data_IF_159395813839
#
_entry.id   IF_159395813839
#
_cell.length_a   1.000
_cell.length_b   1.000
_cell.length_c   1.000
_cell.angle_alpha   90.00
_cell.angle_beta   90.00
_cell.angle_gamma   90.00
#
_symmetry.space_group_name_H-M   'P 1'
#
loop_
_entity.id
_entity.type
_entity.pdbx_description
1 polymer ?
#
# COMPACT_ATOMS: atom_id res chain seq x y z
N UNK A 1 -3.02 19.47 -54.96
CA UNK A 1 -3.46 18.23 -54.52
C UNK A 1 -2.69 17.74 -53.05
N UNK A 2 -3.76 18.44 -52.25
CA UNK A 2 -3.36 17.46 -50.96
C UNK A 2 -4.10 16.50 -50.21
N UNK A 3 -3.92 15.78 -49.90
CA UNK A 3 -4.31 14.96 -48.97
C UNK A 3 -4.52 14.65 -47.50
N UNK A 4 -6.04 14.91 -47.74
CA UNK A 4 -6.40 14.59 -46.12
C UNK A 4 -6.46 13.79 -45.31
N UNK A 5 -5.54 13.40 -43.82
CA UNK A 5 -5.67 12.42 -43.17
C UNK A 5 -6.46 12.63 -42.23
N UNK A 6 -7.68 11.26 -42.87
CA UNK A 6 -8.99 11.50 -41.83
C UNK A 6 -8.25 10.94 -40.31
N UNK A 7 -8.47 11.93 -39.51
CA UNK A 7 -8.67 11.43 -37.92
C UNK A 7 -9.80 10.26 -37.41
N UNK A 8 -9.40 9.30 -36.91
CA UNK A 8 -9.90 8.23 -36.62
C UNK A 8 -10.11 8.47 -35.26
N UNK A 9 -11.37 9.30 -34.81
CA UNK A 9 -12.17 9.25 -33.70
C UNK A 9 -12.27 7.98 -32.92
N UNK A 10 -11.40 8.06 -31.77
CA UNK A 10 -12.19 6.94 -30.68
C UNK A 10 -13.40 7.71 -30.25
N UNK A 11 -14.55 6.90 -29.97
CA UNK A 11 -15.72 7.54 -29.04
C UNK A 11 -15.14 7.97 -27.89
N UNK A 12 -15.39 9.66 -27.43
CA UNK A 12 -14.91 10.17 -26.12
C UNK A 12 -16.33 9.53 -25.14
N UNK A 13 -16.12 8.62 -24.63
CA UNK A 13 -16.78 8.41 -23.52
C UNK A 13 -17.01 9.48 -22.33
N UNK A 14 -18.43 9.92 -22.49
CA UNK A 14 -18.53 11.05 -21.79
C UNK A 14 -18.81 10.93 -20.42
N UNK A 15 -17.93 10.61 -19.85
CA UNK A 15 -17.88 9.93 -18.32
C UNK A 15 -17.79 11.22 -17.35
N UNK A 16 -18.88 11.89 -17.16
CA UNK A 16 -19.13 13.41 -16.13
C UNK A 16 -18.49 12.09 -14.86
N UNK A 17 -17.88 12.60 -14.20
CA UNK A 17 -17.69 12.50 -12.30
C UNK A 17 -18.59 12.42 -11.73
N UNK A 18 -18.92 11.32 -10.90
CA UNK A 18 -19.73 12.15 -10.45
C UNK A 18 -19.37 13.15 -9.30
N UNK A 19 -20.38 14.34 -9.14
CA UNK A 19 -20.10 15.21 -8.32
C UNK A 19 -19.86 14.65 -7.41
N UNK A 20 -18.76 15.10 -6.43
CA UNK A 20 -18.35 14.41 -4.81
C UNK A 20 -18.67 15.07 -4.12
N UNK A 21 -18.87 14.08 -3.08
CA UNK A 21 -19.32 13.12 -2.74
C UNK A 21 -20.75 12.99 -3.34
N UNK A 22 -21.00 11.19 -3.82
CA UNK A 22 -22.29 10.95 -4.63
C UNK A 22 -23.32 11.21 -3.20
N UNK A 23 -24.44 11.89 -3.49
CA UNK A 23 -25.80 11.57 -2.61
C UNK A 23 -25.91 10.31 -1.97
N UNK A 24 -26.40 10.10 -0.66
CA UNK A 24 -26.33 8.98 -0.46
C UNK A 24 -27.41 7.77 -0.81
N UNK A 25 -28.73 8.87 -1.60
CA UNK A 25 -29.94 8.86 -2.21
C UNK A 25 -29.54 7.58 -3.87
N UNK A 26 -28.31 8.75 -4.02
CA UNK A 26 -27.72 8.23 -5.54
C UNK A 26 -27.19 6.88 -5.26
N UNK A 27 -26.40 6.52 -3.65
CA UNK A 27 -25.51 5.25 -3.75
C UNK A 27 -27.19 4.23 -3.63
N UNK A 28 -27.89 4.42 -3.34
CA UNK A 28 -29.05 3.62 -2.71
C UNK A 28 -29.75 2.73 -4.25
N UNK A 29 -29.89 4.35 -4.59
CA UNK A 29 -30.44 3.71 -6.38
C UNK A 29 -29.49 2.98 -6.92
N UNK A 30 -28.48 3.13 -7.03
CA UNK A 30 -27.70 2.73 -7.82
C UNK A 30 -27.56 0.49 -7.36
N UNK A 31 -27.45 0.83 -6.03
CA UNK A 31 -27.11 -0.34 -5.11
C UNK A 31 -28.42 -1.60 -5.39
N UNK A 32 -29.66 -0.65 -5.38
CA UNK A 32 -30.89 -1.40 -5.90
C UNK A 32 -31.39 -1.59 -7.14
N UNK A 33 -30.52 -0.87 -8.27
CA UNK A 33 -30.60 -1.30 -9.37
C UNK A 33 -29.75 -2.72 -9.83
N UNK A 34 -28.64 -2.64 -9.17
CA UNK A 34 -27.55 -4.27 -9.33
C UNK A 34 -27.95 -4.73 -8.02
N UNK A 35 -29.25 -4.75 -7.30
CA UNK A 35 -29.72 -6.02 -6.71
C UNK A 35 -31.35 -5.57 -6.29
N UNK A 36 -31.63 -5.94 -7.39
CA UNK A 36 -32.98 -5.84 -7.43
C UNK A 36 -34.46 -6.38 -6.11
N UNK A 37 -33.71 -7.39 -5.16
CA UNK A 37 -34.35 -8.01 -4.01
C UNK A 37 -33.93 -6.73 -3.26
N UNK A 38 -33.46 -5.82 -3.12
CA UNK A 38 -33.65 -4.66 -2.12
C UNK A 38 -34.28 -4.00 -2.30
N UNK A 39 -35.00 -3.66 -2.83
CA UNK A 39 -35.95 -2.30 -3.26
C UNK A 39 -37.13 -2.83 -2.55
N UNK A 40 -37.52 -1.44 -1.94
CA UNK A 40 -38.46 -1.74 -0.70
C UNK A 40 -37.49 -1.47 0.50
N UNK A 41 -36.04 -2.32 1.22
CA UNK A 41 -35.25 -2.36 1.99
C UNK A 41 -35.26 -1.70 3.05
N UNK A 42 -35.26 -0.81 4.05
CA UNK A 42 -34.76 0.19 4.52
C UNK A 42 -32.89 0.23 4.73
N UNK A 43 -32.34 0.85 3.98
CA UNK A 43 -30.81 1.14 4.54
C UNK A 43 -30.02 1.94 5.06
N UNK A 44 -29.30 1.98 5.88
CA UNK A 44 -28.73 3.31 6.19
C UNK A 44 -27.25 3.07 5.70
N UNK A 45 -26.94 4.67 5.07
CA UNK A 45 -25.67 4.82 4.66
C UNK A 45 -24.63 5.58 5.48
N UNK A 46 -23.52 4.84 5.55
CA UNK A 46 -22.46 5.14 6.60
C UNK A 46 -20.99 5.63 5.84
N UNK A 47 -20.83 6.86 5.30
CA UNK A 47 -19.57 7.65 4.97
C UNK A 47 -18.48 7.20 5.97
N UNK A 48 -17.58 6.13 5.01
CA UNK A 48 -16.04 5.57 5.31
C UNK A 48 -14.85 6.72 5.01
N UNK A 49 -14.64 7.23 6.08
CA UNK A 49 -13.57 8.55 5.83
C UNK A 49 -11.97 7.90 6.02
N UNK A 50 -11.83 7.25 4.77
CA UNK A 50 -10.13 6.80 5.28
C UNK A 50 -9.23 7.38 4.12
N UNK A 51 -8.01 7.60 4.56
CA UNK A 51 -6.80 7.97 4.05
C UNK A 51 -7.11 8.94 2.72
N UNK A 52 -5.88 9.09 2.28
CA UNK A 52 -5.63 10.28 1.17
C UNK A 52 -5.81 10.01 -0.32
N UNK A 53 -6.98 9.02 -0.57
CA UNK A 53 -7.30 8.00 -2.09
C UNK A 53 -8.45 9.03 -2.41
N UNK A 54 -8.40 8.78 -4.06
CA UNK A 54 -10.01 9.57 -4.47
C UNK A 54 -10.92 8.59 -4.68
N UNK A 55 -10.66 7.41 -4.18
CA UNK A 55 -11.76 6.50 -4.12
C UNK A 55 -12.24 6.85 -2.77
N UNK A 56 -13.92 6.69 -2.88
CA UNK A 56 -15.01 6.74 -1.81
C UNK A 56 -15.51 5.46 -1.47
N UNK A 57 -15.73 5.43 0.18
CA UNK A 57 -16.16 3.96 0.54
C UNK A 57 -17.62 4.36 1.48
N UNK A 58 -18.60 3.34 1.71
CA UNK A 58 -19.79 3.88 2.11
C UNK A 58 -20.08 2.51 2.61
N UNK A 59 -20.48 2.30 3.89
CA UNK A 59 -21.23 1.12 4.63
C UNK A 59 -22.47 1.02 4.00
N UNK A 60 -23.28 -0.28 3.57
CA UNK A 60 -24.48 -0.34 3.67
C UNK A 60 -24.94 -1.15 4.22
N UNK A 61 -26.14 -1.03 5.81
CA UNK A 61 -26.73 -1.57 6.39
C UNK A 61 -27.80 -1.58 6.13
N UNK A 62 -28.63 -2.96 5.62
CA UNK A 62 -29.55 -2.88 5.50
C UNK A 62 -30.62 -3.73 6.35
N UNK A 63 -31.60 -3.26 6.51
CA UNK A 63 -32.79 -3.68 8.05
C UNK A 63 -33.63 -5.14 7.41
N UNK A 64 -32.97 -5.81 6.52
CA UNK A 64 -33.90 -7.11 6.49
C UNK A 64 -32.46 -8.25 6.82
N UNK A 65 -31.85 -8.15 8.08
CA UNK A 65 -30.53 -8.93 9.29
C UNK A 65 -29.49 -9.15 7.79
N UNK A 66 -29.48 -8.83 6.94
CA UNK A 66 -28.27 -9.28 5.91
C UNK A 66 -26.43 -8.77 6.52
N UNK A 67 -26.22 -9.44 6.06
CA UNK A 67 -24.45 -8.91 6.29
C UNK A 67 -24.32 -7.69 5.64
N UNK A 68 -23.91 -6.50 6.11
CA UNK A 68 -23.66 -4.81 5.51
C UNK A 68 -22.86 -5.39 4.52
N UNK A 69 -22.91 -4.86 3.61
CA UNK A 69 -21.54 -4.58 2.38
C UNK A 69 -21.19 -3.49 2.43
N UNK A 70 -20.05 -3.43 1.92
CA UNK A 70 -18.96 -1.95 1.11
C UNK A 70 -19.31 -1.68 -0.51
N UNK A 71 -19.46 -0.34 -0.40
CA UNK A 71 -20.12 0.38 -1.50
C UNK A 71 -18.30 0.67 -2.15
N UNK A 72 -17.75 1.06 -2.70
CA UNK A 72 -16.59 1.32 -3.39
C UNK A 72 -17.15 2.45 -4.49
N UNK A 73 -16.84 3.62 -4.65
CA UNK A 73 -16.95 4.20 -5.76
C UNK A 73 -15.48 4.86 -6.12
N UNK A 74 -14.99 4.81 -7.46
CA UNK A 74 -14.04 5.41 -7.72
C UNK A 74 -13.90 6.31 -8.93
N UNK A 75 -12.79 7.19 -9.20
CA UNK A 75 -12.87 7.60 -10.69
C UNK A 75 -11.59 7.06 -11.37
N UNK A 76 -11.56 7.80 -12.69
CA UNK A 76 -10.19 7.21 -13.65
C UNK A 76 -8.84 8.09 -13.53
N UNK A 77 -9.30 8.73 -12.30
CA UNK A 77 -7.61 9.84 -12.54
C UNK A 77 -6.66 9.08 -11.82
N UNK A 78 -6.90 7.85 -11.24
CA UNK A 78 -6.09 6.75 -10.72
C UNK A 78 -5.94 5.58 -11.49
N UNK A 79 -4.59 5.43 -11.95
CA UNK A 79 -4.58 4.14 -13.18
C UNK A 79 -4.35 3.12 -12.53
N UNK A 80 -4.56 2.76 -11.34
CA UNK A 80 -4.38 1.49 -10.32
C UNK A 80 -6.18 1.48 -9.62
N UNK A 81 -6.79 2.64 -9.66
CA UNK A 81 -8.24 2.13 -9.27
C UNK A 81 -9.01 0.99 -9.76
N UNK A 82 -9.09 1.21 -11.39
CA UNK A 82 -9.61 -0.05 -12.43
C UNK A 82 -9.15 -1.56 -11.88
N UNK A 83 -7.49 -1.29 -11.57
CA UNK A 83 -7.05 -2.56 -10.96
C UNK A 83 -7.45 -3.49 -10.04
N UNK A 84 -8.58 -3.05 -9.18
CA UNK A 84 -8.68 -3.43 -7.84
C UNK A 84 -9.02 -4.59 -7.85
N UNK A 85 -10.24 -4.81 -9.00
CA UNK A 85 -11.13 -6.09 -9.05
C UNK A 85 -10.23 -7.38 -9.43
N UNK A 86 -9.38 -7.44 -10.41
CA UNK A 86 -8.22 -7.77 -10.94
C UNK A 86 -7.26 -8.57 -10.10
N UNK A 87 -7.46 -7.31 -9.23
CA UNK A 87 -6.15 -7.83 -7.95
C UNK A 87 -6.47 -8.75 -6.98
N UNK A 88 -8.28 -8.66 -6.54
CA UNK A 88 -8.73 -8.99 -5.90
C UNK A 88 -9.16 -10.57 -6.17
N UNK A 89 -9.17 -10.82 -8.01
CA UNK A 89 -9.43 -12.23 -7.62
C UNK A 89 -8.14 -13.24 -7.55
N UNK A 90 -7.21 -12.18 -8.26
CA UNK A 90 -5.78 -12.56 -7.73
C UNK A 90 -4.93 -13.67 -6.78
N UNK A 91 -5.85 -12.51 -5.69
CA UNK A 91 -5.34 -13.02 -4.18
C UNK A 91 -5.74 -13.90 -3.92
N UNK A 92 -7.84 -13.78 -3.95
CA UNK A 92 -8.13 -14.83 -3.95
C UNK A 92 -8.13 -16.27 -4.16
N UNK A 93 -7.28 -16.17 -5.63
CA UNK A 93 -7.19 -17.28 -6.69
C UNK A 93 -5.50 -18.54 -5.20
N UNK A 94 -4.81 -17.42 -5.18
CA UNK A 94 -3.84 -17.76 -4.13
C UNK A 94 -4.32 -17.84 -3.02
N UNK A 95 -5.19 -17.88 -2.41
CA UNK A 95 -5.60 -18.18 -1.26
C UNK A 95 -5.55 -17.28 -0.23
N UNK A 96 -5.14 -16.09 -0.30
CA UNK A 96 -5.01 -14.71 0.78
C UNK A 96 -6.33 -14.18 0.83
N UNK A 97 -6.83 -14.00 2.03
CA UNK A 97 -8.47 -13.11 2.67
C UNK A 97 -7.90 -11.86 2.51
N UNK A 98 -8.64 -11.43 1.14
CA UNK A 98 -9.11 -10.19 1.11
C UNK A 98 -10.87 -10.42 1.07
N UNK A 99 -11.40 -9.18 0.72
CA UNK A 99 -12.80 -8.93 0.86
C UNK A 99 -13.10 -9.30 -0.17
N UNK A 100 -14.31 -10.52 -0.68
CA UNK A 100 -15.33 -10.61 -1.15
C UNK A 100 -15.73 -9.76 -2.59
N UNK A 101 -15.64 -9.58 -3.61
CA UNK A 101 -16.34 -8.70 -4.91
C UNK A 101 -17.68 -9.61 -4.72
N UNK A 102 -18.58 -8.95 -4.24
CA UNK A 102 -20.16 -9.19 -4.25
C UNK A 102 -20.86 -8.87 -6.10
N UNK A 103 -20.34 -7.88 -6.12
CA UNK A 103 -20.51 -7.13 -7.57
C UNK A 103 -19.77 -6.30 -7.88
N UNK A 104 -19.31 -5.69 -9.37
CA UNK A 104 -19.14 -4.95 -9.66
C UNK A 104 -19.38 -4.06 -11.10
N UNK A 105 -19.43 -3.19 -11.23
CA UNK A 105 -20.04 -2.27 -12.59
C UNK A 105 -19.10 -1.10 -12.61
N UNK A 106 -18.23 -2.08 -13.95
CA UNK A 106 -17.27 -0.92 -14.58
C UNK A 106 -18.16 0.31 -14.99
N UNK A 107 -19.03 0.12 -15.90
CA UNK A 107 -19.48 2.07 -16.39
C UNK A 107 -19.74 2.34 -15.69
N UNK A 108 -20.45 2.38 -14.44
CA UNK A 108 -20.21 3.17 -13.09
C UNK A 108 -19.18 3.31 -12.14
N UNK A 109 -18.11 2.65 -12.67
CA UNK A 109 -16.96 2.63 -11.51
C UNK A 109 -17.36 2.17 -9.89
N UNK A 110 -18.22 1.61 -9.85
CA UNK A 110 -18.84 0.85 -8.37
C UNK A 110 -18.10 -0.58 -8.27
N UNK A 111 -17.73 -0.90 -6.76
CA UNK A 111 -17.39 -2.38 -6.52
C UNK A 111 -18.34 -2.24 -5.55
N UNK A 112 -19.13 -3.99 -5.17
CA UNK A 112 -19.84 -3.76 -3.57
C UNK A 112 -19.03 -5.05 -3.13
N UNK A 113 -18.77 -4.64 -2.18
CA UNK A 113 -17.69 -5.97 -1.27
C UNK A 113 -17.97 -6.11 0.32
N UNK A 114 -17.79 -7.16 0.18
CA UNK A 114 -17.41 -7.89 1.60
C UNK A 114 -17.37 -7.23 2.73
N UNK A 115 -18.24 -6.40 4.11
CA UNK A 115 -17.76 -5.94 4.85
C UNK A 115 -17.23 -6.53 5.81
N UNK A 116 -15.60 -6.37 6.25
CA UNK A 116 -14.90 -7.22 7.11
C UNK A 116 -14.67 -6.00 8.51
N UNK A 117 -15.72 -5.80 8.15
CA UNK A 117 -16.03 -4.57 9.84
C UNK A 117 -14.74 -3.00 9.93
N UNK A 118 -13.77 -2.82 11.15
CA UNK A 118 -13.42 -1.54 11.58
C UNK A 118 -11.97 -1.57 12.00
N UNK A 119 -12.09 -2.73 12.38
CA UNK A 119 -10.88 -3.11 13.24
C UNK A 119 -9.53 -3.59 12.52
N UNK A 120 -8.78 -2.66 12.30
CA UNK A 120 -7.41 -3.01 11.54
C UNK A 120 -6.01 -3.12 12.88
N UNK A 121 -5.07 -4.12 12.53
CA UNK A 121 -3.96 -4.23 12.98
C UNK A 121 -3.52 -3.01 13.73
N UNK A 122 -3.54 -1.83 13.25
CA UNK A 122 -2.76 -0.61 13.88
C UNK A 122 -4.36 -0.60 15.01
N UNK A 123 -5.25 -0.95 15.80
CA UNK A 123 -6.15 -1.26 16.39
C UNK A 123 -5.81 -1.77 17.91
N UNK A 124 -4.53 -2.31 17.59
CA UNK A 124 -3.97 -3.48 18.65
C UNK A 124 -2.59 -2.39 18.85
N UNK A 125 -2.33 -1.48 18.60
CA UNK A 125 -0.85 -0.91 19.15
C UNK A 125 -0.25 -1.13 20.40
N UNK A 126 -1.63 -0.59 21.15
CA UNK A 126 -1.48 -0.07 22.65
C UNK A 126 -1.61 -1.67 23.73
N UNK A 127 -1.84 -2.51 23.08
CA UNK A 127 -1.64 -3.71 24.07
C UNK A 127 -0.72 -4.45 23.69
N UNK A 128 -0.73 -5.45 24.98
CA UNK A 128 0.57 -6.22 25.61
C UNK A 128 1.26 -7.24 23.94
N UNK A 129 1.90 -7.10 23.68
CA UNK A 129 3.11 -7.79 22.90
C UNK A 129 2.03 -9.54 22.74
N UNK A 130 2.40 -9.86 23.69
CA UNK A 130 1.18 -11.42 23.75
C UNK A 130 -0.08 -11.31 23.24
N UNK A 131 -0.89 -10.53 23.34
CA UNK A 131 -1.78 -10.29 22.60
C UNK A 131 -1.73 -9.68 20.95
N UNK A 132 -0.77 -8.69 20.84
CA UNK A 132 -0.25 -8.55 19.44
C UNK A 132 0.26 -9.50 18.40
N UNK A 133 1.04 -10.48 19.05
CA UNK A 133 2.07 -11.29 18.84
C UNK A 133 1.37 -12.51 17.12
N UNK A 134 0.31 -12.91 17.44
CA UNK A 134 -0.97 -13.51 16.99
C UNK A 134 -1.58 -13.63 15.89
N UNK A 135 -1.56 -12.09 15.87
CA UNK A 135 -2.44 -11.24 14.72
C UNK A 135 -0.86 -10.86 13.81
N UNK A 136 -0.05 -10.16 14.29
CA UNK A 136 1.33 -10.48 13.35
C UNK A 136 1.52 -11.16 12.68
N UNK A 137 1.45 -12.44 13.69
CA UNK A 137 1.58 -13.65 12.61
C UNK A 137 0.55 -14.28 11.70
N UNK A 138 -0.74 -13.95 12.43
CA UNK A 138 -1.00 -14.26 11.31
C UNK A 138 -1.41 -13.21 9.54
N UNK A 139 -1.06 -11.97 9.99
CA UNK A 139 -0.77 -10.99 8.68
C UNK A 139 0.67 -11.75 8.14
N UNK A 140 1.52 -11.91 8.50
CA UNK A 140 2.56 -12.44 8.10
C UNK A 140 2.67 -14.10 7.01
N UNK A 141 1.46 -14.80 7.56
CA UNK A 141 0.89 -15.97 6.55
C UNK A 141 0.38 -15.30 5.63
N UNK A 142 -0.43 -14.48 5.69
CA UNK A 142 -1.55 -13.68 4.42
C UNK A 142 -0.16 -13.05 3.53
N UNK A 143 0.75 -12.91 4.05
CA UNK A 143 2.09 -12.08 3.82
C UNK A 143 2.65 -13.10 2.69
N UNK A 144 2.97 -14.17 3.44
CA UNK A 144 3.99 -15.42 2.62
C UNK A 144 2.79 -16.11 1.24
N UNK A 145 1.51 -15.85 1.22
CA UNK A 145 0.55 -16.45 0.36
C UNK A 145 1.18 -15.72 -1.10
N UNK A 146 0.89 -14.68 -0.60
CA UNK A 146 1.83 -13.41 -1.88
C UNK A 146 3.40 -13.51 -2.03
N UNK A 147 4.09 -13.67 -1.60
CA UNK A 147 5.46 -13.48 -1.36
C UNK A 147 5.91 -15.14 -1.96
N UNK A 148 4.81 -16.15 -2.28
CA UNK A 148 5.23 -17.35 -2.66
C UNK A 148 4.98 -17.67 -4.10
N UNK A 149 4.57 -16.42 -4.58
CA UNK A 149 4.27 -16.04 -6.32
C UNK A 149 5.31 -15.25 -6.73
N UNK A 150 6.11 -16.36 -7.26
CA UNK A 150 7.50 -15.85 -8.00
C UNK A 150 7.20 -15.15 -9.35
N UNK A 151 7.96 -14.29 -9.92
CA UNK A 151 7.86 -13.71 -11.28
C UNK A 151 7.79 -14.58 -12.19
N UNK A 152 8.46 -15.86 -12.44
CA UNK A 152 8.29 -16.56 -13.64
C UNK A 152 7.30 -17.56 -13.49
N UNK A 153 6.15 -17.36 -12.26
CA UNK A 153 5.22 -18.33 -12.44
C UNK A 153 4.18 -17.43 -13.48
N UNK A 154 4.06 -15.97 -13.33
CA UNK A 154 2.98 -15.42 -14.29
C UNK A 154 3.08 -15.48 -15.13
N UNK A 155 2.25 -15.71 -16.13
CA UNK A 155 2.00 -15.13 -17.74
C UNK A 155 1.53 -13.61 -17.87
N UNK A 156 2.09 -13.35 -19.02
CA UNK A 156 2.45 -12.05 -19.44
C UNK A 156 1.26 -11.33 -19.45
N UNK A 157 -0.23 -11.99 -19.72
CA UNK A 157 -1.01 -11.20 -19.41
C UNK A 157 -1.79 -11.17 -17.75
N UNK A 158 -0.78 -12.04 -16.95
CA UNK A 158 -0.93 -11.53 -15.54
C UNK A 158 -0.82 -9.94 -15.24
N UNK A 159 0.87 -10.13 -16.01
CA UNK A 159 1.45 -9.38 -15.67
C UNK A 159 1.12 -7.47 -16.23
N UNK A 160 0.23 -7.75 -17.30
CA UNK A 160 -0.36 -6.64 -17.94
C UNK A 160 -1.32 -5.84 -16.34
N UNK A 161 -2.16 -6.97 -16.00
CA UNK A 161 -3.39 -6.67 -14.64
C UNK A 161 -2.12 -5.88 -13.45
N UNK A 162 -1.76 -5.94 -13.10
CA UNK A 162 -0.25 -5.44 -11.99
C UNK A 162 0.12 -3.91 -12.27
N UNK A 163 0.36 -3.38 -11.40
CA UNK A 163 1.54 -2.25 -11.52
C UNK A 163 2.64 -2.44 -11.66
N UNK A 164 3.54 -1.01 -12.48
CA UNK A 164 4.73 -1.71 -13.25
C UNK A 164 5.39 -2.40 -11.67
N UNK A 165 6.35 -3.43 -12.20
CA UNK A 165 7.71 -3.91 -11.08
C UNK A 165 8.44 -2.97 -10.54
N UNK A 166 8.86 -3.24 -9.49
CA UNK A 166 9.85 -2.46 -8.68
C UNK A 166 11.17 -3.06 -9.51
N UNK A 167 11.57 -1.79 -9.86
CA UNK A 167 13.06 -2.00 -10.70
C UNK A 167 14.19 -0.94 -10.31
N UNK A 168 14.80 -1.14 -11.15
CA UNK A 168 15.65 0.35 -10.32
C UNK A 168 15.64 2.20 -10.88
N UNK A 169 14.83 2.02 -11.58
CA UNK A 169 13.84 3.37 -12.15
C UNK A 169 13.23 3.52 -11.39
N UNK A 170 12.06 2.51 -10.65
CA UNK A 170 10.94 3.05 -10.02
C UNK A 170 11.35 3.35 -8.45
N UNK A 171 12.88 2.67 -7.92
CA UNK A 171 13.81 2.83 -6.60
C UNK A 171 13.79 4.27 -6.45
N UNK A 172 14.65 4.83 -7.57
CA UNK A 172 15.17 5.49 -8.24
C UNK A 172 14.35 7.35 -7.89
N UNK A 173 13.26 6.77 -8.65
CA UNK A 173 11.71 7.51 -8.57
C UNK A 173 11.48 7.95 -6.92
N UNK A 174 11.26 6.63 -6.03
CA UNK A 174 11.10 6.73 -4.83
C UNK A 174 12.55 7.70 -4.36
N UNK A 175 13.33 7.28 -4.04
CA UNK A 175 14.65 7.99 -3.73
C UNK A 175 14.44 9.35 -3.89
N UNK A 176 14.24 9.90 -5.12
CA UNK A 176 14.24 11.24 -5.61
C UNK A 176 13.05 11.84 -5.06
N UNK A 177 11.90 11.55 -4.92
CA UNK A 177 10.62 11.94 -3.93
C UNK A 177 10.76 11.89 -2.60
N UNK A 178 11.70 11.03 -1.89
CA UNK A 178 12.33 11.21 -0.21
C UNK A 178 13.52 12.63 -0.35
N UNK A 179 14.22 12.84 -1.49
CA UNK A 179 15.49 14.08 -1.60
C UNK A 179 14.36 14.84 -1.79
N UNK A 180 13.73 15.52 -2.93
CA UNK A 180 12.52 16.36 -3.56
C UNK A 180 11.70 17.19 -1.68
N UNK A 181 11.14 15.91 -1.49
CA UNK A 181 10.09 16.08 -0.36
C UNK A 181 10.58 16.39 1.19
N UNK A 182 11.06 15.15 1.39
CA UNK A 182 11.95 15.45 2.30
C UNK A 182 13.06 16.70 2.98
N UNK A 183 13.94 15.70 2.07
CA UNK A 183 15.35 16.58 2.43
C UNK A 183 15.44 17.90 2.15
N UNK A 184 14.96 18.16 0.92
CA UNK A 184 14.91 19.27 0.70
C UNK A 184 13.54 19.90 1.22
N UNK A 185 12.22 19.46 0.45
CA UNK A 185 11.58 20.01 1.05
C UNK A 185 11.35 20.15 2.66
N UNK A 186 11.07 19.45 3.49
CA UNK A 186 10.93 19.66 4.76
C UNK A 186 12.52 20.04 5.37
N UNK A 187 13.31 19.63 5.76
CA UNK A 187 14.43 19.93 6.59
C UNK A 187 15.34 21.20 5.89
N UNK A 188 14.75 21.44 4.59
CA UNK A 188 15.30 22.59 4.56
C UNK A 188 16.92 22.64 3.57
N UNK A 189 17.17 21.44 3.31
CA UNK A 189 18.88 21.04 2.61
C UNK A 189 18.81 21.05 1.08
N UNK A 190 19.57 21.34 0.60
CA UNK A 190 20.57 20.86 -0.53
C UNK A 190 21.06 19.68 -0.72
N UNK A 191 20.16 18.46 -1.80
CA UNK A 191 20.54 17.42 -1.66
C UNK A 191 21.60 17.11 -2.46
N UNK A 192 21.87 18.24 -3.90
CA UNK A 192 23.13 18.37 -4.35
C UNK A 192 24.04 18.70 -4.14
N UNK A 193 24.44 18.92 -2.73
CA UNK A 193 25.31 19.62 -2.49
C UNK A 193 26.72 18.34 -2.02
N UNK A 194 27.74 19.09 -2.54
CA UNK A 194 29.31 17.99 -2.56
C UNK A 194 29.43 17.15 -0.97
N UNK A 195 28.63 17.54 0.13
CA UNK A 195 28.96 17.36 1.38
C UNK A 195 27.62 15.96 1.45
N UNK A 196 27.01 15.82 0.72
CA UNK A 196 25.93 14.31 0.50
C UNK A 196 26.55 13.45 -0.88
N UNK A 197 27.91 13.46 -1.20
CA UNK A 197 28.31 12.83 -2.67
C UNK A 197 28.58 11.62 -2.33
N UNK A 198 28.56 10.87 -0.65
CA UNK A 198 29.05 9.34 -0.41
C UNK A 198 27.18 9.05 -0.46
N UNK A 199 26.62 9.87 0.36
CA UNK A 199 25.11 9.22 0.53
C UNK A 199 24.38 9.23 -0.64
N UNK A 200 24.62 10.16 -1.94
CA UNK A 200 23.89 9.63 -2.97
C UNK A 200 24.67 8.72 -3.98
N UNK A 201 26.07 8.20 -3.45
CA UNK A 201 26.86 6.85 -4.36
C UNK A 201 25.86 5.49 -3.45
N UNK A 202 25.31 6.09 -2.28
CA UNK A 202 24.87 4.42 -1.54
C UNK A 202 23.38 4.39 -1.69
N UNK A 203 22.59 5.66 -2.12
CA UNK A 203 21.76 5.89 -2.64
C UNK A 203 21.84 4.99 -3.96
N UNK A 204 22.51 5.38 -4.99
CA UNK A 204 23.16 4.26 -6.08
C UNK A 204 22.97 3.42 -5.90
N UNK A 205 23.96 2.61 -5.64
CA UNK A 205 24.23 1.36 -4.59
C UNK A 205 23.14 0.19 -4.54
N UNK A 206 22.35 1.09 -3.49
CA UNK A 206 20.81 0.37 -3.00
C UNK A 206 19.95 0.19 -4.05
N UNK A 207 19.68 1.15 -4.73
CA UNK A 207 18.46 1.17 -6.17
C UNK A 207 19.10 -0.26 -7.26
N UNK A 208 20.05 -0.06 -7.39
CA UNK A 208 21.18 -0.85 -8.26
C UNK A 208 20.88 -2.39 -7.86
N UNK A 209 21.42 -2.80 -6.63
CA UNK A 209 21.28 -3.62 -5.96
C UNK A 209 20.03 -4.59 -5.96
N UNK A 210 18.56 -3.15 -5.45
CA UNK A 210 17.57 -3.94 -5.41
C UNK A 210 16.95 -3.99 -6.55
N UNK A 211 16.88 -3.34 -7.75
CA UNK A 211 16.55 -3.61 -9.17
C UNK A 211 16.62 -5.04 -9.94
N UNK A 212 18.29 -5.88 -8.66
CA UNK A 212 18.80 -6.41 -9.70
C UNK A 212 18.49 -7.78 -9.43
N UNK A 213 17.85 -7.94 -7.87
CA UNK A 213 17.26 -8.77 -7.09
C UNK A 213 15.75 -9.50 -7.63
N UNK A 214 15.82 -10.88 -7.59
CA UNK A 214 14.40 -12.09 -8.07
C UNK A 214 13.31 -11.39 -7.21
N UNK A 215 12.34 -11.17 -8.08
CA UNK A 215 10.80 -10.52 -7.32
C UNK A 215 10.21 -11.53 -7.14
N UNK A 216 9.30 -11.31 -6.25
CA UNK A 216 7.85 -11.86 -6.56
C UNK A 216 6.37 -10.94 -6.19
N UNK A 217 5.42 -11.54 -6.35
CA UNK A 217 4.16 -10.69 -5.81
C UNK A 217 4.35 -9.80 -4.75
N UNK A 218 4.12 -8.61 -4.52
CA UNK A 218 4.10 -8.04 -3.53
C UNK A 218 3.10 -6.53 -3.48
N UNK A 219 2.24 -6.97 -2.39
CA UNK A 219 1.38 -5.44 -1.82
C UNK A 219 1.85 -4.26 -1.77
N UNK A 220 3.11 -4.17 -1.89
CA UNK A 220 3.36 -2.63 -1.97
C UNK A 220 3.24 -1.70 -0.22
N UNK A 221 1.81 -1.90 -0.14
CA UNK A 221 1.45 -0.62 1.26
C UNK A 221 0.66 -1.51 2.23
N UNK A 222 1.88 -2.41 2.44
CA UNK A 222 1.23 -3.35 3.24
C UNK A 222 1.36 -2.93 5.32
N UNK A 223 0.65 -1.87 5.62
CA UNK A 223 0.88 -1.01 6.76
C UNK A 223 -0.28 -1.81 7.44
N UNK A 224 0.20 -1.53 8.58
CA UNK A 224 -1.07 -2.37 10.18
C UNK A 224 -2.36 -1.88 9.69
N UNK A 225 -2.54 -0.32 9.27
CA UNK A 225 -4.12 0.39 8.18
C UNK A 225 -4.84 -0.67 7.30
N UNK A 226 -4.23 -1.05 7.07
CA UNK A 226 -4.61 -2.10 5.75
C UNK A 226 -4.52 -3.63 5.84
N UNK A 227 -4.28 -3.72 6.97
CA UNK A 227 -4.50 -5.25 7.32
C UNK A 227 -5.83 -5.10 8.65
N UNK A 228 -7.19 -5.73 8.05
CA UNK A 228 -8.16 -5.78 9.10
C UNK A 228 -8.24 -6.93 9.96
N UNK A 229 -8.64 -6.66 10.86
CA UNK A 229 -8.82 -7.89 11.88
C UNK A 229 -10.52 -8.74 11.93
N UNK A 230 -10.62 -9.97 11.73
CA UNK A 230 -11.72 -10.50 11.84
C UNK A 230 -11.86 -11.82 12.78
N UNK A 231 -11.96 -11.79 14.40
CA UNK A 231 -11.26 -12.43 15.08
C UNK A 231 -9.85 -13.20 15.18
N UNK A 232 -9.21 -13.96 14.67
CA UNK A 232 -8.01 -14.48 14.76
C UNK A 232 -7.33 -14.25 13.55
N UNK A 233 -7.77 -13.84 12.42
CA UNK A 233 -7.70 -13.88 10.94
C UNK A 233 -7.38 -12.16 10.74
N UNK A 234 -6.45 -12.61 9.74
CA UNK A 234 -6.01 -11.11 9.01
C UNK A 234 -6.24 -11.05 7.56
N UNK A 235 -6.92 -10.04 7.22
CA UNK A 235 -7.31 -9.86 6.28
C UNK A 235 -7.08 -7.98 5.42
N UNK A 236 -6.47 -8.79 4.17
CA UNK A 236 -5.60 -7.62 2.85
C UNK A 236 -6.66 -6.37 2.40
N UNK A 237 -6.48 -5.36 2.61
CA UNK A 237 -6.98 -4.37 2.13
C UNK A 237 -6.11 -3.34 1.29
N UNK A 238 -6.54 -2.16 0.49
CA UNK A 238 -5.66 -1.17 -0.71
C UNK A 238 -4.70 -2.03 -1.39
N UNK A 239 -4.53 -3.42 -2.08
CA UNK A 239 -4.02 -4.25 -2.29
C UNK A 239 -3.93 -3.94 -4.32
N UNK A 240 -4.88 -2.91 -4.64
CA UNK A 240 -4.52 -2.40 -6.17
C UNK A 240 -2.99 -2.05 -6.89
N UNK A 241 -2.24 -1.55 -5.60
CA UNK A 241 -1.13 -1.14 -5.82
C UNK A 241 -0.46 -2.65 -6.48
N UNK A 242 -0.89 -3.77 -6.20
CA UNK A 242 0.04 -4.95 -6.30
C UNK A 242 1.02 -5.12 -7.34
N UNK A 243 2.12 -5.77 -7.21
CA UNK A 243 3.36 -5.31 -8.57
C UNK A 243 3.95 -6.41 -8.17
N UNK A 244 5.13 -6.15 -8.99
CA UNK A 244 6.37 -7.44 -8.63
C UNK A 244 7.35 -6.38 -7.86
N UNK A 245 8.00 -7.34 -7.12
CA UNK A 245 8.65 -6.30 -6.16
C UNK A 245 9.77 -7.01 -4.99
N UNK A 246 10.13 -6.93 -4.56
CA UNK A 246 10.56 -7.83 -2.92
C UNK A 246 9.55 -8.22 -1.93
N UNK A 247 9.40 -9.29 -1.51
CA UNK A 247 8.48 -9.60 -0.18
C UNK A 247 9.33 -8.87 0.97
N UNK A 248 10.65 -8.84 0.99
CA UNK A 248 11.34 -7.64 2.18
C UNK A 248 11.03 -6.19 2.40
N UNK A 249 9.97 -5.13 0.80
CA UNK A 249 9.74 -4.33 0.97
C UNK A 249 8.22 -4.39 1.69
N UNK A 250 7.33 -5.58 1.90
CA UNK A 250 6.12 -6.04 2.40
C UNK A 250 6.68 -5.62 3.63
N UNK A 251 7.43 -6.67 3.96
CA UNK A 251 7.99 -6.90 5.43
C UNK A 251 8.49 -5.42 6.52
N UNK A 252 8.93 -4.70 5.76
CA UNK A 252 9.69 -3.30 6.09
C UNK A 252 8.64 -2.29 6.33
N UNK A 253 7.48 -2.58 5.58
CA UNK A 253 5.99 -1.76 5.18
C UNK A 253 5.59 -2.51 6.55
N UNK A 254 5.25 -3.13 7.12
CA UNK A 254 4.56 -3.58 8.29
C UNK A 254 5.23 -3.53 9.22
N UNK A 255 7.25 -3.87 9.41
CA UNK A 255 7.57 -3.87 10.54
C UNK A 255 8.09 -2.91 11.09
N UNK A 256 8.44 -2.09 10.16
CA UNK A 256 8.99 -0.77 10.15
C UNK A 256 7.67 0.28 10.03
N UNK A 257 6.23 0.08 10.28
CA UNK A 257 5.36 1.08 10.18
C UNK A 257 5.62 2.27 10.99
N UNK A 258 5.63 2.97 10.19
CA UNK A 258 5.67 4.76 11.68
C UNK A 258 4.13 4.57 12.25
N UNK A 259 3.22 3.89 11.79
CA UNK A 259 2.24 4.43 12.85
C UNK A 259 2.55 3.54 14.01
N UNK A 260 2.86 2.15 14.43
CA UNK A 260 2.53 1.56 15.54
C UNK A 260 3.97 1.27 15.97
N UNK A 261 4.55 1.17 17.10
CA UNK A 261 5.08 0.98 18.03
C UNK A 261 5.66 -0.59 18.17
N UNK A 262 6.37 -1.08 17.32
CA UNK A 262 7.24 -2.14 17.61
C UNK A 262 8.77 -1.92 18.28
N UNK A 263 8.96 -2.75 19.14
CA UNK A 263 9.89 -2.96 19.88
C UNK A 263 11.38 -3.89 18.90
N UNK A 264 12.56 -3.44 18.97
CA UNK A 264 13.51 -4.35 17.81
C UNK A 264 13.50 -5.89 18.22
N UNK A 265 13.02 -6.46 19.31
CA UNK A 265 13.17 -7.39 19.67
C UNK A 265 11.74 -8.12 18.73
N UNK A 266 10.79 -7.67 18.53
CA UNK A 266 9.54 -7.78 18.51
C UNK A 266 9.41 -8.14 17.26
N UNK A 267 9.95 -6.96 16.57
CA UNK A 267 10.32 -6.94 15.10
C UNK A 267 11.56 -8.27 14.65
N UNK A 268 12.53 -8.52 15.30
CA UNK A 268 13.32 -9.63 15.11
C UNK A 268 12.72 -10.96 15.12
N UNK A 269 11.51 -11.08 16.31
CA UNK A 269 11.02 -12.13 16.62
C UNK A 269 9.65 -12.46 15.38
N UNK A 270 9.25 -11.25 14.88
CA UNK A 270 8.52 -11.84 13.25
C UNK A 270 8.73 -11.66 12.16
N UNK A 271 10.06 -10.96 12.18
CA UNK A 271 11.31 -11.86 11.01
C UNK A 271 11.72 -12.91 11.22
N UNK A 272 11.68 -13.49 11.98
CA UNK A 272 12.38 -15.17 12.41
C UNK A 272 11.15 -15.90 12.29
N UNK A 273 9.75 -15.41 12.32
CA UNK A 273 8.51 -16.10 12.07
C UNK A 273 8.22 -16.57 10.73
N UNK A 274 8.65 -15.07 9.90
CA UNK A 274 8.36 -15.13 8.46
C UNK A 274 9.23 -16.02 7.99
N UNK A 275 10.41 -16.16 8.01
CA UNK A 275 12.13 -17.03 7.67
C UNK A 275 11.83 -18.42 8.10
N UNK A 276 11.17 -18.67 9.08
CA UNK A 276 10.46 -19.76 9.50
C UNK A 276 9.75 -20.86 8.70
N UNK A 277 8.42 -19.76 8.83
CA UNK A 277 6.75 -20.42 8.23
C UNK A 277 7.49 -20.54 6.12
N UNK A 278 8.62 -19.61 6.11
CA UNK A 278 8.93 -19.68 4.58
C UNK A 278 10.10 -20.47 4.17
N UNK A 279 10.69 -21.25 5.32
CA UNK A 279 11.88 -21.84 5.17
C UNK A 279 12.87 -21.24 4.40
N UNK A 280 13.26 -20.18 4.87
CA UNK A 280 13.92 -19.02 4.25
C UNK A 280 15.36 -19.09 5.32
N UNK A 281 16.52 -18.88 4.36
CA UNK A 281 17.84 -18.02 5.15
C UNK A 281 17.54 -16.88 6.33
N UNK A 282 17.76 -17.04 8.01
CA UNK A 282 16.78 -15.76 8.27
C UNK A 282 18.05 -14.56 8.28
N UNK A 283 19.73 -14.98 7.89
CA UNK A 283 20.29 -14.13 8.21
C UNK A 283 20.22 -12.98 6.33
N UNK A 284 20.61 -14.15 5.49
CA UNK A 284 20.09 -13.85 4.21
C UNK A 284 19.01 -13.06 4.12
N UNK A 285 17.64 -13.71 4.65
CA UNK A 285 16.82 -12.58 4.79
C UNK A 285 16.57 -11.21 5.82
N UNK A 286 17.37 -10.77 6.64
CA UNK A 286 17.71 -10.13 7.19
C UNK A 286 18.38 -8.89 6.26
N UNK A 287 19.83 -9.26 5.32
CA UNK A 287 20.24 -8.82 4.69
C UNK A 287 19.69 -7.84 4.04
N UNK A 288 18.88 -8.54 2.54
CA UNK A 288 17.69 -7.84 2.21
C UNK A 288 16.49 -7.14 2.74
N UNK A 289 16.23 -7.51 4.24
CA UNK A 289 15.14 -6.83 4.83
C UNK A 289 15.36 -5.36 5.07
N UNK A 290 17.01 -5.33 5.70
CA UNK A 290 17.54 -3.95 6.23
C UNK A 290 17.51 -2.76 4.96
N UNK A 291 18.08 -2.89 3.18
CA UNK A 291 17.71 -2.50 2.46
C UNK A 291 16.81 -2.40 2.05
N UNK A 292 15.37 -2.58 1.45
CA UNK A 292 14.10 -2.85 1.61
C UNK A 292 13.39 -1.93 2.72
N UNK A 293 13.46 -1.67 4.29
CA UNK A 293 13.60 -0.96 4.51
C UNK A 293 13.96 0.41 4.72
N UNK A 294 14.98 0.68 4.24
CA UNK A 294 15.60 1.89 4.04
C UNK A 294 14.90 2.52 2.98
N UNK A 295 14.77 2.20 2.13
CA UNK A 295 14.01 2.68 0.61
C UNK A 295 12.67 2.04 0.93
N UNK A 296 11.92 1.79 1.43
CA UNK A 296 10.11 1.89 1.63
C UNK A 296 10.52 3.38 3.12
N UNK A 297 11.36 3.39 4.29
CA UNK A 297 10.95 4.32 5.17
C UNK A 297 11.62 5.91 4.15
N UNK A 298 12.41 5.54 3.45
CA UNK A 298 12.52 7.19 2.50
C UNK A 298 11.05 7.31 2.06
N UNK A 299 10.63 6.17 1.30
CA UNK A 299 9.73 6.51 0.33
C UNK A 299 8.16 7.03 1.53
N UNK A 300 8.40 6.67 2.54
CA UNK A 300 7.38 7.13 3.39
C UNK A 300 7.65 8.17 4.03
N UNK A 301 8.62 8.88 4.39
CA UNK A 301 8.71 10.02 4.72
C UNK A 301 8.56 11.27 3.39
N UNK A 302 9.59 10.96 2.47
CA UNK A 302 8.80 12.04 1.11
C UNK A 302 7.40 11.84 1.06
N UNK A 303 6.41 11.13 1.21
CA UNK A 303 5.17 10.84 1.16
C UNK A 303 4.84 11.64 2.46
N UNK A 304 5.18 11.86 3.54
CA UNK A 304 4.65 12.22 4.86
C UNK A 304 4.75 13.89 4.38
N UNK A 305 6.07 14.42 4.56
CA UNK A 305 6.82 15.54 3.55
C UNK A 305 5.65 16.71 3.12
N UNK A 306 4.99 15.22 1.63
CA UNK A 306 4.50 16.04 0.57
C UNK A 306 2.99 16.13 0.75
N UNK A 307 2.36 14.94 1.89
CA UNK A 307 1.09 15.23 2.11
C UNK A 307 0.95 16.72 3.01
N UNK A 308 1.82 16.72 3.97
CA UNK A 308 1.61 17.60 5.13
C UNK A 308 1.31 18.89 4.41
N UNK A 309 3.11 19.32 3.27
CA UNK A 309 3.22 21.06 2.90
C UNK A 309 2.44 21.18 1.62
N UNK A 310 2.21 19.75 0.88
CA UNK A 310 1.46 20.45 -0.51
C UNK A 310 0.36 19.84 -0.77
N UNK A 311 -0.12 19.33 -0.08
CA UNK A 311 -1.95 18.37 -0.21
C UNK A 311 -2.51 19.25 0.76
N UNK A 312 -1.79 20.01 1.69
CA UNK A 312 -2.72 20.34 3.02
C UNK A 312 -3.34 19.39 3.70
N UNK A 313 -2.57 18.32 4.53
CA UNK A 313 -2.93 17.27 5.54
C UNK A 313 -1.35 17.63 6.71
N UNK A 314 -1.76 18.35 7.16
CA UNK A 314 -0.32 18.37 8.48
C UNK A 314 -0.19 17.39 9.18
N UNK A 315 -1.52 16.86 9.70
CA UNK A 315 -1.13 15.20 10.25
C UNK A 315 -0.44 14.61 10.10
N UNK A 316 0.01 14.48 8.82
CA UNK A 316 1.03 13.30 8.71
C UNK A 316 2.96 13.93 9.10
N UNK A 317 2.65 15.20 9.44
CA UNK A 317 4.03 15.38 10.18
C UNK A 317 4.33 15.00 11.26
N UNK A 318 2.95 13.92 11.96
CA UNK A 318 3.30 13.69 13.64
C UNK A 318 4.14 12.32 13.43
N UNK A 319 3.79 11.46 11.73
CA UNK A 319 4.83 10.47 11.98
C UNK A 319 6.14 10.24 11.52
N UNK A 320 6.70 11.47 11.13
CA UNK A 320 8.25 12.05 10.57
C UNK A 320 9.04 11.53 11.79
N UNK A 321 8.99 11.85 13.09
CA UNK A 321 10.35 11.50 14.00
C UNK A 321 10.11 9.89 14.13
N UNK A 322 9.17 9.20 14.66
CA UNK A 322 8.90 8.32 14.45
C UNK A 322 9.97 7.04 13.09
N UNK A 323 9.45 7.64 11.83
CA UNK A 323 10.14 7.01 10.70
C UNK A 323 11.77 7.35 10.51
N UNK A 324 11.81 9.00 10.97
CA UNK A 324 13.67 9.00 10.97
C UNK A 324 14.28 8.05 12.19
N UNK A 325 13.57 7.86 13.39
CA UNK A 325 14.22 6.94 14.08
C UNK A 325 14.10 5.34 13.64
N UNK A 326 13.49 4.85 13.26
CA UNK A 326 13.24 3.70 12.11
C UNK A 326 14.81 3.89 11.48
N UNK A 327 14.41 4.67 10.21
CA UNK A 327 15.56 4.93 9.29
C UNK A 327 16.95 4.69 9.87
N UNK A 328 17.08 5.47 11.01
CA UNK A 328 18.71 5.15 11.52
C UNK A 328 19.20 4.12 12.35
N UNK A 329 17.75 3.33 12.85
CA UNK A 329 18.32 2.36 13.17
C UNK A 329 18.33 1.33 11.98
N UNK A 330 17.79 1.52 10.80
CA UNK A 330 17.97 0.51 9.65
C UNK A 330 19.60 0.68 9.68
N UNK A 331 19.92 1.63 9.56
CA UNK A 331 20.88 2.15 9.14
C UNK A 331 22.07 2.23 9.81
N UNK A 332 22.16 1.62 10.80
CA UNK A 332 22.92 0.87 11.55
C UNK A 332 23.44 -0.71 12.17
N UNK A 333 21.94 -1.11 11.08
CA UNK A 333 22.03 -2.86 11.06
C UNK A 333 22.57 -3.28 9.45
N UNK A 334 23.01 -2.46 8.61
CA UNK A 334 23.93 -2.43 7.86
C UNK A 334 24.73 -1.48 7.31
N UNK A 335 25.95 -1.94 6.96
CA UNK A 335 27.36 -0.92 6.31
C UNK A 335 26.95 -0.09 5.55
N UNK A 336 26.21 -0.78 4.51
CA UNK A 336 25.89 -0.31 3.02
C UNK A 336 24.87 1.03 3.34
N UNK A 337 24.40 0.92 4.26
CA UNK A 337 23.44 2.32 4.65
C UNK A 337 24.11 3.20 5.33
N UNK A 338 25.13 3.04 5.90
CA UNK A 338 24.97 4.11 6.95
C UNK A 338 25.75 5.64 6.70
N UNK A 339 26.02 5.70 4.79
CA UNK A 339 26.11 6.36 4.42
C UNK A 339 24.80 7.93 4.70
N UNK A 340 23.67 6.70 4.24
CA UNK A 340 22.65 7.61 4.00
C UNK A 340 21.91 7.98 5.59
N UNK A 341 22.84 8.72 6.61
CA UNK A 341 22.48 9.36 7.99
C UNK A 341 22.65 10.55 7.57
N UNK A 342 23.46 10.98 6.50
CA UNK A 342 24.10 12.36 6.11
C UNK A 342 22.95 13.14 6.23
N UNK A 343 21.72 12.46 5.23
CA UNK A 343 20.59 13.49 5.06
C UNK A 343 19.85 13.46 5.75
N UNK A 344 19.61 13.30 7.53
CA UNK A 344 18.75 13.45 8.24
C UNK A 344 19.29 13.70 9.71
N UNK A 345 20.74 13.40 9.82
CA UNK A 345 21.48 13.44 11.25
C UNK A 345 21.47 15.47 11.16
N UNK A 346 21.52 15.82 12.19
CA UNK A 346 21.72 17.76 12.49
C UNK A 346 20.29 18.15 12.50
N UNK A 347 18.93 16.95 11.76
CA UNK A 347 17.92 17.72 11.45
C UNK A 347 16.46 18.25 12.43
N UNK A 348 16.76 17.66 13.76
CA UNK A 348 15.82 17.68 15.06
C UNK A 348 16.33 17.88 16.20
#
# INVERSE_FOLDING_TARGET
MQISKARTGRPVLNTRPFPMPPEHEALLILSRQQFPELNGTACEVETILKGASDRHFYRLKWQDGREPMILMVYTLARRDNPKFVPATRRLEKIGAHVPHVIAFDEQRLCVWLQDLGRVDLHSFDQQSWSARQPLYEATLREAAKIHGVAEQQLAAADLEELEPAFDEALYEWEQNYFLDHFVEGHLGREAANAEYGSARSALQQLRRRLGRMPRCLVHRDFQSQNVLIRGDEAWLVDYQGLRLGRAEYDLASLLYDPYVNLSRSERASLLRYYAEHRGLNLAELREVFYLCAAQRLMQALGAYANLSRNLGKPHYLQHIPAAVANLAEVCQESPDLHDLRAFYEGGF
#
